data_IF_496582618818
#
_entry.id   IF_496582618818
#
_cell.length_a   1.000
_cell.length_b   1.000
_cell.length_c   1.000
_cell.angle_alpha   90.00
_cell.angle_beta   90.00
_cell.angle_gamma   90.00
#
_symmetry.space_group_name_H-M   'P 1'
#
loop_
_entity.id
_entity.type
_entity.pdbx_description
1 polymer ?
#
# COMPACT_ATOMS: atom_id res chain seq x y z
N UNK A 1 23.78 2.33 -19.03
CA UNK A 1 23.29 1.46 -18.19
C UNK A 1 21.96 1.43 -17.23
N UNK A 2 21.71 0.47 -17.36
CA UNK A 2 20.74 0.15 -15.89
C UNK A 2 20.92 0.08 -14.63
N UNK A 3 20.42 0.22 -14.05
CA UNK A 3 20.99 0.12 -12.23
C UNK A 3 19.95 -0.96 -11.88
N UNK A 4 19.49 -2.16 -12.74
CA UNK A 4 18.96 -3.24 -11.80
C UNK A 4 19.61 -4.30 -11.56
N UNK A 5 20.97 -4.48 -11.11
CA UNK A 5 21.98 -5.12 -10.68
C UNK A 5 21.66 -4.77 -9.43
N UNK A 6 21.52 -5.60 -8.51
CA UNK A 6 21.28 -6.14 -7.08
C UNK A 6 22.33 -6.59 -6.79
N UNK A 7 23.48 -6.17 -6.22
CA UNK A 7 24.91 -7.03 -5.70
C UNK A 7 24.55 -8.51 -5.01
N UNK A 8 24.77 -9.40 -5.57
CA UNK A 8 24.78 -10.54 -4.54
C UNK A 8 25.38 -10.98 -3.74
N UNK A 9 25.14 -10.26 -2.43
CA UNK A 9 26.15 -10.94 -1.46
C UNK A 9 26.45 -12.24 -0.74
N UNK A 10 26.86 -12.85 -1.08
CA UNK A 10 26.77 -14.78 -1.00
C UNK A 10 26.25 -14.84 0.86
N UNK A 11 26.59 -13.73 1.53
CA UNK A 11 26.60 -14.35 2.71
C UNK A 11 24.49 -13.98 3.74
N UNK A 12 24.44 -13.31 2.60
CA UNK A 12 22.83 -12.83 2.92
C UNK A 12 21.29 -13.49 2.36
N UNK A 13 22.49 -14.62 1.02
CA UNK A 13 21.53 -16.13 0.35
C UNK A 13 20.80 -16.83 1.80
N UNK A 14 21.83 -17.15 2.68
CA UNK A 14 20.96 -17.89 3.58
C UNK A 14 20.11 -17.36 4.79
N UNK A 15 20.14 -16.21 4.54
CA UNK A 15 19.04 -16.26 5.93
C UNK A 15 17.44 -16.28 5.99
N UNK A 16 16.99 -15.72 4.22
CA UNK A 16 15.62 -15.78 4.17
C UNK A 16 14.85 -16.34 2.96
N UNK A 17 15.32 -17.36 2.74
CA UNK A 17 14.90 -18.16 1.26
C UNK A 17 13.73 -17.90 1.04
N UNK A 18 12.78 -18.08 1.54
CA UNK A 18 11.39 -18.71 1.05
C UNK A 18 10.66 -17.71 0.68
N UNK A 19 11.38 -16.16 1.20
CA UNK A 19 10.23 -14.86 0.81
C UNK A 19 11.25 -14.49 -1.02
N UNK A 20 12.46 -14.53 -0.77
CA UNK A 20 13.06 -14.39 -2.46
C UNK A 20 12.77 -15.47 -3.22
N UNK A 21 12.55 -16.44 -3.14
CA UNK A 21 11.91 -18.02 -4.00
C UNK A 21 10.30 -17.42 -4.52
N UNK A 22 9.79 -16.31 -3.84
CA UNK A 22 7.91 -16.00 -4.12
C UNK A 22 8.19 -15.26 -5.70
N UNK A 23 7.23 -15.97 -6.27
CA UNK A 23 7.36 -15.60 -8.08
C UNK A 23 7.41 -13.83 -8.27
N UNK A 24 6.35 -13.28 -7.77
CA UNK A 24 6.71 -11.69 -7.39
C UNK A 24 7.55 -10.91 -7.12
N UNK A 25 8.25 -11.51 -6.36
CA UNK A 25 9.71 -11.08 -5.75
C UNK A 25 11.29 -11.50 -6.75
N UNK A 26 10.98 -12.77 -6.96
CA UNK A 26 11.79 -13.40 -7.67
C UNK A 26 11.96 -12.84 -9.26
N UNK A 27 10.85 -12.30 -9.59
CA UNK A 27 10.93 -11.94 -11.04
C UNK A 27 10.14 -10.54 -10.69
N UNK A 28 10.94 -9.66 -10.91
CA UNK A 28 10.21 -7.94 -10.20
C UNK A 28 9.32 -7.73 -12.07
N UNK A 29 10.02 -7.83 -12.85
CA UNK A 29 9.38 -7.82 -14.40
C UNK A 29 8.08 -8.23 -14.81
N UNK A 30 7.29 -9.40 -13.46
CA UNK A 30 6.57 -9.48 -13.47
C UNK A 30 5.26 -8.81 -12.85
N UNK A 31 5.78 -8.43 -11.55
CA UNK A 31 4.73 -7.07 -11.35
C UNK A 31 4.70 -5.98 -11.79
N UNK A 32 6.10 -5.87 -12.53
CA UNK A 32 5.89 -4.50 -13.62
C UNK A 32 4.77 -4.48 -14.86
N UNK A 33 4.93 -6.08 -15.35
CA UNK A 33 4.05 -6.31 -16.21
C UNK A 33 2.73 -6.35 -15.75
N UNK A 34 2.31 -7.09 -14.53
CA UNK A 34 0.91 -6.20 -13.97
C UNK A 34 0.29 -5.13 -13.92
N UNK A 35 1.17 -4.57 -13.51
CA UNK A 35 0.93 -3.14 -13.37
C UNK A 35 0.62 -1.92 -14.40
N UNK A 36 1.86 -2.63 -15.62
CA UNK A 36 1.77 -2.32 -16.80
C UNK A 36 -0.03 -2.21 -17.67
N UNK A 37 -0.48 -3.93 -17.40
CA UNK A 37 -1.40 -4.30 -17.86
C UNK A 37 -2.46 -4.10 -17.09
N UNK A 38 -2.10 -3.38 -15.88
CA UNK A 38 -3.62 -2.61 -15.25
C UNK A 38 -3.95 -1.42 -15.88
N UNK A 39 -2.49 0.04 -15.78
CA UNK A 39 -2.80 0.55 -16.43
C UNK A 39 -3.58 0.77 -17.77
N UNK A 40 -3.06 -0.17 -18.78
CA UNK A 40 -3.60 -0.40 -20.07
C UNK A 40 -5.05 -0.45 -20.47
N UNK A 41 -5.11 -1.80 -19.21
CA UNK A 41 -6.77 -1.88 -18.78
C UNK A 41 -7.53 -0.52 -18.55
N UNK A 42 -7.18 -0.32 -17.41
CA UNK A 42 -8.35 1.17 -16.85
C UNK A 42 -8.19 2.54 -17.85
N UNK A 43 -7.24 2.61 -18.65
CA UNK A 43 -6.86 3.85 -19.20
C UNK A 43 -7.44 3.50 -20.86
N UNK A 44 -7.19 2.73 -21.09
CA UNK A 44 -7.34 2.05 -22.83
C UNK A 44 -8.71 1.18 -22.91
N UNK A 45 -8.08 -0.20 -22.17
CA UNK A 45 -8.87 -1.47 -22.84
C UNK A 45 -9.83 -0.97 -22.43
N UNK A 46 -10.40 -1.62 -21.12
CA UNK A 46 -11.00 -1.58 -20.54
C UNK A 46 -12.66 -0.53 -20.46
N UNK A 47 -12.22 1.02 -20.72
CA UNK A 47 -13.16 2.00 -21.06
C UNK A 47 -13.70 1.95 -23.11
N UNK A 48 -12.84 1.27 -23.94
CA UNK A 48 -13.14 1.11 -24.84
C UNK A 48 -14.20 -0.51 -24.91
N UNK A 49 -13.76 -1.43 -24.22
CA UNK A 49 -15.04 -2.84 -24.51
C UNK A 49 -16.12 -1.69 -23.41
N UNK A 50 -16.14 -0.99 -23.03
CA UNK A 50 -17.26 -0.73 -22.15
C UNK A 50 -18.18 0.26 -22.60
N UNK A 51 -17.63 1.37 -24.12
CA UNK A 51 -18.10 2.27 -24.17
C UNK A 51 -19.53 1.73 -25.12
N UNK A 52 -19.59 0.75 -25.21
CA UNK A 52 -21.19 0.37 -26.08
C UNK A 52 -21.71 -0.78 -25.30
N UNK A 53 -21.24 -0.58 -23.79
CA UNK A 53 -22.34 -1.75 -23.04
C UNK A 53 -23.39 -1.16 -22.25
N UNK A 54 -23.51 -1.65 -21.31
CA UNK A 54 -24.27 -1.46 -19.92
C UNK A 54 -23.30 -1.38 -18.95
N UNK A 55 -23.25 -0.69 -17.83
CA UNK A 55 -22.46 -0.80 -16.67
C UNK A 55 -22.84 -2.13 -16.33
N UNK A 56 -21.65 -2.84 -15.51
CA UNK A 56 -22.20 -4.12 -14.80
C UNK A 56 -22.45 -3.96 -13.37
N UNK A 57 -23.57 -5.07 -13.57
CA UNK A 57 -24.29 -5.42 -12.01
C UNK A 57 -23.34 -6.30 -10.77
N UNK A 58 -22.42 -5.38 -10.49
CA UNK A 58 -21.42 -6.14 -9.23
C UNK A 58 -21.54 -5.99 -8.03
N UNK A 59 -22.64 -6.06 -7.63
CA UNK A 59 -22.65 -5.64 -6.49
C UNK A 59 -22.99 -6.16 -4.97
N UNK A 60 -22.96 -7.83 -5.62
CA UNK A 60 -22.77 -9.04 -4.09
C UNK A 60 -20.88 -8.93 -4.31
N UNK A 61 -20.42 -9.05 -5.77
CA UNK A 61 -18.99 -9.18 -5.28
C UNK A 61 -18.09 -8.16 -5.09
N UNK A 62 -18.45 -7.08 -5.37
CA UNK A 62 -18.45 -5.62 -4.41
C UNK A 62 -18.52 -5.71 -3.12
N UNK A 63 -19.43 -6.41 -2.35
CA UNK A 63 -19.58 -6.82 -1.12
C UNK A 63 -19.07 -7.39 -0.42
N UNK A 64 -18.37 -8.63 -0.97
CA UNK A 64 -17.99 -9.59 -0.49
C UNK A 64 -16.18 -9.56 -0.61
N UNK A 65 -15.91 -8.44 -1.89
CA UNK A 65 -14.33 -8.53 -1.68
C UNK A 65 -14.51 -7.13 -0.83
N UNK A 66 -15.10 -6.16 -1.02
CA UNK A 66 -15.27 -5.04 0.48
C UNK A 66 -15.00 -5.73 1.78
N UNK A 67 -15.44 -6.44 2.28
CA UNK A 67 -15.60 -6.88 3.49
C UNK A 67 -14.72 -8.06 3.83
N UNK A 68 -14.46 -8.97 2.40
CA UNK A 68 -12.71 -9.32 2.53
C UNK A 68 -11.53 -8.65 2.51
N UNK A 69 -11.66 -7.74 1.88
CA UNK A 69 -10.52 -6.67 2.42
C UNK A 69 -10.64 -5.96 3.75
N UNK A 70 -11.37 -5.45 4.14
CA UNK A 70 -11.63 -5.37 5.81
C UNK A 70 -10.97 -6.48 6.90
N UNK A 71 -11.21 -7.77 6.15
CA UNK A 71 -10.87 -8.95 7.22
C UNK A 71 -8.89 -8.96 6.73
N UNK A 72 -8.67 -8.58 5.77
CA UNK A 72 -7.44 -8.92 5.26
C UNK A 72 -6.40 -7.69 5.83
N UNK A 73 -7.16 -6.72 5.46
CA UNK A 73 -6.37 -5.15 6.78
C UNK A 73 -6.51 -5.85 7.46
N UNK A 74 -7.55 -6.12 9.03
CA UNK A 74 -7.92 -5.84 10.12
C UNK A 74 -6.72 -7.13 10.78
N UNK A 75 -6.21 -8.11 10.04
CA UNK A 75 -4.86 -9.00 9.96
C UNK A 75 -3.72 -8.75 10.30
N UNK A 76 -3.80 -7.63 9.06
CA UNK A 76 -2.53 -6.87 8.32
C UNK A 76 -1.87 -6.07 9.13
N UNK A 77 -3.18 -5.44 10.06
CA UNK A 77 -2.84 -4.19 11.10
C UNK A 77 -2.87 -5.13 12.18
N UNK A 78 -3.21 -5.95 12.99
CA UNK A 78 -2.89 -6.24 14.34
C UNK A 78 -1.31 -7.43 13.93
N UNK A 79 -1.01 -7.84 13.16
CA UNK A 79 0.31 -8.40 12.60
C UNK A 79 1.53 -7.70 12.41
N UNK A 80 0.93 -5.93 12.28
CA UNK A 80 2.39 -5.03 11.90
C UNK A 80 1.79 -4.05 13.27
N UNK A 81 0.86 -3.87 14.13
CA UNK A 81 0.77 -3.55 15.20
C UNK A 81 1.69 -3.72 16.27
N UNK A 82 1.46 -5.40 16.29
CA UNK A 82 1.78 -6.20 17.04
C UNK A 82 3.83 -6.59 17.06
N UNK A 83 4.20 -6.67 15.61
CA UNK A 83 5.04 -6.35 15.49
C UNK A 83 5.86 -5.18 16.05
N UNK A 84 5.36 -4.04 15.59
CA UNK A 84 5.86 -2.44 16.18
C UNK A 84 5.57 -2.39 17.57
N UNK A 85 5.15 -2.96 18.31
CA UNK A 85 5.22 -2.90 19.61
C UNK A 85 6.09 -3.73 20.77
N UNK A 86 6.14 -4.76 19.85
CA UNK A 86 7.66 -6.07 20.07
C UNK A 86 8.96 -5.41 19.86
N UNK A 87 8.85 -4.53 18.61
CA UNK A 87 10.21 -3.66 18.21
C UNK A 87 10.59 -2.48 18.75
N UNK A 88 9.66 -1.71 19.18
CA UNK A 88 9.79 -0.41 20.30
C UNK A 88 10.96 -0.76 20.78
N UNK A 89 11.27 -1.30 21.91
CA UNK A 89 12.56 -1.11 23.00
C UNK A 89 13.60 -0.97 21.95
N UNK A 90 13.95 -1.98 20.73
CA UNK A 90 15.04 -2.16 20.10
C UNK A 90 15.07 -1.21 18.51
N UNK A 91 14.14 -0.40 18.42
CA UNK A 91 13.87 0.42 17.19
C UNK A 91 15.42 0.87 16.64
N UNK A 92 16.11 1.48 17.62
CA UNK A 92 17.36 2.26 17.26
C UNK A 92 19.21 1.48 17.39
N UNK A 93 18.75 -0.10 18.10
CA UNK A 93 19.96 -0.93 18.12
C UNK A 93 19.38 -2.01 17.37
N UNK A 94 18.63 -2.01 16.61
CA UNK A 94 18.35 -3.23 15.27
C UNK A 94 19.19 -3.88 14.86
N UNK A 95 19.65 -2.89 14.20
CA UNK A 95 21.26 -3.32 12.75
C UNK A 95 22.05 -3.99 13.49
N UNK A 96 22.39 -3.77 15.13
CA UNK A 96 23.40 -4.76 15.78
C UNK A 96 22.63 -5.27 17.32
N UNK A 97 21.62 -6.26 17.07
CA UNK A 97 20.48 -6.89 17.96
C UNK A 97 21.18 -8.42 17.46
N UNK A 98 21.50 -9.04 18.43
CA UNK A 98 21.44 -10.84 17.66
C UNK A 98 20.02 -11.49 17.39
N UNK A 99 18.87 -10.51 17.73
CA UNK A 99 17.56 -11.45 17.21
C UNK A 99 17.46 -10.94 15.72
N UNK A 100 18.22 -9.79 14.94
CA UNK A 100 17.75 -9.29 14.25
C UNK A 100 17.37 -10.24 12.96
N UNK A 101 18.14 -11.13 12.90
CA UNK A 101 17.01 -12.42 11.69
C UNK A 101 15.97 -12.71 11.80
N UNK A 102 15.72 -12.80 13.28
CA UNK A 102 14.22 -13.08 13.79
C UNK A 102 12.89 -12.41 13.25
N UNK A 103 13.76 -10.70 13.45
CA UNK A 103 13.07 -10.05 13.63
C UNK A 103 12.53 -9.41 12.09
N UNK A 104 13.32 -9.67 10.97
CA UNK A 104 14.03 -9.44 9.69
C UNK A 104 12.95 -10.55 8.95
N UNK A 105 13.17 -11.99 9.56
CA UNK A 105 12.18 -13.11 8.65
C UNK A 105 10.51 -12.56 9.20
N UNK A 106 9.97 -12.27 10.32
CA UNK A 106 8.82 -12.06 10.62
C UNK A 106 8.46 -10.61 9.74
N UNK A 107 9.10 -9.68 9.63
CA UNK A 107 8.78 -8.37 8.84
C UNK A 107 8.26 -8.51 7.25
N UNK A 108 9.58 -9.41 6.93
CA UNK A 108 9.38 -9.93 5.58
C UNK A 108 8.20 -10.76 5.35
N UNK A 109 7.87 -11.70 6.44
CA UNK A 109 6.76 -12.40 6.11
C UNK A 109 5.08 -11.68 6.15
N UNK A 110 5.22 -10.83 6.72
CA UNK A 110 4.09 -9.71 7.03
C UNK A 110 4.27 -8.39 6.07
N UNK A 111 5.36 -8.20 4.96
CA UNK A 111 5.60 -7.40 4.27
C UNK A 111 4.95 -7.78 2.86
N UNK A 112 5.44 -9.55 2.17
CA UNK A 112 4.77 -10.09 1.59
C UNK A 112 3.18 -10.04 1.65
N UNK A 113 2.74 -10.37 2.54
CA UNK A 113 1.35 -9.82 2.82
C UNK A 113 0.48 -8.59 2.44
N UNK A 114 1.38 -7.91 2.74
CA UNK A 114 1.10 -6.34 2.34
C UNK A 114 0.74 -6.21 0.84
N UNK A 115 2.33 -7.05 0.26
CA UNK A 115 2.54 -6.48 -1.16
C UNK A 115 1.03 -7.46 -1.88
N UNK A 116 0.78 -8.50 -1.45
CA UNK A 116 -0.24 -9.10 -2.22
C UNK A 116 -1.48 -8.13 -2.16
N UNK A 117 -2.04 -7.62 -0.83
CA UNK A 117 -2.69 -6.58 -0.77
C UNK A 117 -2.92 -5.74 -1.42
N UNK A 118 -1.77 -5.07 -1.99
CA UNK A 118 -1.70 -4.16 -2.80
C UNK A 118 -2.31 -4.44 -4.51
N UNK A 119 -1.62 -5.92 -4.83
CA UNK A 119 -2.21 -6.38 -5.73
C UNK A 119 -3.60 -6.07 -6.03
N UNK A 120 -4.12 -6.87 -4.55
CA UNK A 120 -6.03 -7.04 -4.82
C UNK A 120 -6.58 -5.64 -4.37
N UNK A 121 -5.99 -4.68 -4.20
CA UNK A 121 -6.13 -3.47 -4.53
C UNK A 121 -6.36 -3.09 -5.81
N UNK A 122 -5.66 -3.50 -6.77
CA UNK A 122 -6.33 -3.11 -8.26
C UNK A 122 -7.44 -3.44 -8.92
N UNK A 123 -7.66 -4.41 -8.16
CA UNK A 123 -9.39 -4.54 -9.00
C UNK A 123 -10.45 -3.91 -8.52
N UNK A 124 -10.31 -2.85 -7.44
CA UNK A 124 -10.87 -1.48 -7.27
C UNK A 124 -11.19 -0.53 -8.57
N UNK A 125 -10.27 -0.66 -9.25
CA UNK A 125 -10.16 0.34 -10.36
C UNK A 125 -11.18 -0.38 -11.42
N UNK A 126 -10.45 -1.98 -11.27
CA UNK A 126 -11.24 -2.84 -12.42
C UNK A 126 -12.31 -2.64 -12.28
N UNK A 127 -12.84 -3.16 -11.08
CA UNK A 127 -14.68 -2.92 -10.93
C UNK A 127 -15.04 -1.66 -11.45
N UNK A 128 -14.78 -0.27 -11.19
CA UNK A 128 -14.67 1.09 -11.54
C UNK A 128 -15.14 1.31 -12.55
N UNK A 129 -14.19 0.69 -13.81
CA UNK A 129 -14.32 0.53 -15.25
C UNK A 129 -15.13 -0.18 -15.67
N UNK A 130 -15.45 -1.34 -14.75
CA UNK A 130 -16.82 -2.42 -15.24
C UNK A 130 -18.14 -1.70 -15.25
N UNK A 131 -18.39 -0.47 -14.16
CA UNK A 131 -19.59 0.22 -13.71
C UNK A 131 -19.72 1.44 -14.18
N UNK A 132 -18.64 1.41 -15.58
CA UNK A 132 -18.71 3.48 -15.64
C UNK A 132 -18.56 4.15 -14.42
N UNK A 133 -18.03 4.11 -13.23
CA UNK A 133 -17.75 5.12 -12.64
C UNK A 133 -16.64 6.11 -12.28
N UNK A 134 -16.19 5.93 -13.90
CA UNK A 134 -14.99 7.34 -14.14
C UNK A 134 -14.87 8.74 -13.45
N UNK A 135 -15.66 8.90 -12.53
CA UNK A 135 -15.59 10.36 -11.74
C UNK A 135 -14.56 9.47 -10.12
N UNK A 136 -14.43 7.98 -9.90
CA UNK A 136 -13.36 7.26 -9.19
C UNK A 136 -12.32 7.06 -9.12
N UNK A 137 -12.23 6.96 -10.78
CA UNK A 137 -11.05 6.76 -11.22
C UNK A 137 -10.00 7.80 -11.56
N UNK A 138 -9.83 8.64 -10.26
CA UNK A 138 -8.78 9.98 -10.43
C UNK A 138 -7.43 9.00 -10.75
N UNK A 139 -6.64 10.52 -11.42
CA UNK A 139 -5.20 10.61 -11.38
C UNK A 139 -4.35 9.88 -10.23
N UNK A 140 -5.15 10.52 -8.94
CA UNK A 140 -4.74 10.40 -7.61
C UNK A 140 -4.71 8.62 -7.16
N UNK A 141 -6.32 8.01 -7.68
CA UNK A 141 -6.07 7.04 -7.02
C UNK A 141 -5.22 5.94 -8.12
N UNK A 142 -5.31 6.28 -9.35
CA UNK A 142 -4.44 5.02 -10.44
C UNK A 142 -3.16 5.17 -10.24
N UNK A 143 -2.45 6.86 -9.73
CA UNK A 143 -1.02 6.96 -9.33
C UNK A 143 -0.80 5.89 -8.67
N UNK A 144 -1.48 6.44 -6.97
CA UNK A 144 -1.05 5.85 -5.79
C UNK A 144 -1.31 4.11 -5.92
N UNK A 145 -2.18 3.40 -6.68
CA UNK A 145 -1.94 1.84 -6.55
C UNK A 145 -1.13 1.18 -7.66
N UNK A 146 -0.69 1.97 -8.87
CA UNK A 146 0.18 1.50 -9.64
C UNK A 146 1.86 1.97 -8.71
N UNK A 147 2.01 2.86 -8.21
CA UNK A 147 3.00 2.75 -7.84
C UNK A 147 3.56 2.87 -6.63
N UNK A 148 2.58 1.61 -5.58
CA UNK A 148 2.73 1.40 -4.38
C UNK A 148 2.98 0.15 -4.75
N UNK A 149 2.32 -0.92 -5.57
CA UNK A 149 2.86 -1.95 -6.25
C UNK A 149 4.41 -2.57 -6.88
N UNK A 150 4.84 -1.03 -7.62
CA UNK A 150 6.03 -1.33 -8.39
C UNK A 150 7.46 -0.57 -6.70
N UNK A 151 7.21 0.42 -6.25
CA UNK A 151 7.57 0.68 -4.82
C UNK A 151 7.95 -0.35 -3.69
N UNK A 152 6.64 -1.22 -3.38
CA UNK A 152 6.44 -2.00 -2.20
C UNK A 152 7.50 -3.63 -2.58
N UNK A 153 7.53 -3.54 -4.34
CA UNK A 153 8.43 -4.73 -4.96
C UNK A 153 9.99 -4.22 -4.61
N UNK A 154 10.18 -2.99 -5.49
CA UNK A 154 11.51 -2.55 -4.67
C UNK A 154 12.32 -2.64 -3.15
N UNK A 155 11.09 -2.00 -1.97
CA UNK A 155 11.87 -1.94 -0.74
C UNK A 155 11.55 -3.33 -0.18
N UNK A 156 11.18 -4.75 -0.81
CA UNK A 156 11.30 -5.67 -0.27
C UNK A 156 12.44 -6.50 -0.79
N UNK A 157 12.62 -6.07 -2.22
CA UNK A 157 13.92 -6.46 -2.82
C UNK A 157 15.19 -5.98 -2.23
N UNK A 158 15.30 -4.84 -1.82
CA UNK A 158 16.37 -4.05 -0.98
C UNK A 158 16.51 -3.80 0.31
N UNK A 159 15.63 -4.93 0.98
CA UNK A 159 15.56 -4.40 2.69
C UNK A 159 16.57 -5.09 3.20
N UNK A 160 17.52 -6.08 2.94
CA UNK A 160 18.71 -6.63 3.49
C UNK A 160 20.10 -5.44 3.37
N UNK A 161 20.07 -4.39 2.55
CA UNK A 161 21.12 -3.72 2.38
C UNK A 161 21.23 -2.40 3.26
N UNK A 162 20.16 -2.35 3.85
CA UNK A 162 19.39 -1.24 4.97
C UNK A 162 18.98 -1.24 6.24
N UNK A 163 18.95 -2.27 6.46
CA UNK A 163 17.63 -2.52 7.71
C UNK A 163 16.63 -1.86 7.74
N UNK A 164 15.76 -2.65 7.75
CA UNK A 164 14.29 -2.06 7.76
C UNK A 164 14.24 -1.50 8.63
N UNK A 165 13.82 0.20 8.15
CA UNK A 165 13.84 1.46 9.36
C UNK A 165 12.37 0.55 9.98
N UNK A 166 12.72 0.93 11.39
CA UNK A 166 10.92 1.17 11.87
C UNK A 166 9.68 1.75 11.48
N UNK A 167 10.21 2.75 11.08
CA UNK A 167 9.07 3.90 10.63
C UNK A 167 8.48 2.97 9.46
N UNK A 168 9.26 2.18 8.22
CA UNK A 168 8.06 1.40 7.54
C UNK A 168 7.19 0.43 8.13
N UNK A 169 7.42 -0.06 9.27
CA UNK A 169 6.40 -0.88 9.89
C UNK A 169 5.47 -0.19 10.70
N UNK A 170 5.62 0.87 11.14
CA UNK A 170 5.07 1.83 11.75
C UNK A 170 3.62 2.29 9.89
N UNK A 171 4.53 3.13 9.11
CA UNK A 171 3.56 3.04 8.63
C UNK A 171 2.49 2.42 7.75
N UNK A 172 2.82 1.15 7.29
CA UNK A 172 2.21 0.46 7.20
C UNK A 172 1.21 -0.02 8.22
N UNK A 173 1.52 -0.19 9.38
CA UNK A 173 0.37 -0.22 10.23
C UNK A 173 -0.82 0.72 10.59
N UNK A 174 -0.57 2.17 9.91
CA UNK A 174 -1.52 3.10 9.98
C UNK A 174 -2.41 3.14 8.77
N UNK A 175 -1.58 2.54 8.03
CA UNK A 175 -2.28 2.49 6.28
C UNK A 175 -3.25 1.16 6.66
N UNK A 176 -3.12 0.31 6.47
CA UNK A 176 -3.72 -1.17 6.96
C UNK A 176 -4.69 -0.92 7.82
N UNK A 177 -4.70 0.62 8.63
CA UNK A 177 -5.68 0.45 9.77
C UNK A 177 -6.73 1.36 9.09
N UNK A 178 -6.51 2.27 7.88
CA UNK A 178 -7.06 3.00 7.70
C UNK A 178 -7.82 2.24 6.36
N UNK A 179 -7.17 1.58 5.63
CA UNK A 179 -7.62 0.78 5.01
C UNK A 179 -9.01 -0.19 5.40
N UNK A 180 -8.62 -0.72 6.60
CA UNK A 180 -10.18 -1.23 7.32
C UNK A 180 -10.98 0.07 7.14
N UNK A 181 -10.84 1.07 7.76
CA UNK A 181 -12.05 2.14 7.60
C UNK A 181 -12.49 2.15 5.96
N UNK A 182 -11.50 2.43 5.18
CA UNK A 182 -12.02 2.62 3.67
C UNK A 182 -12.98 1.85 3.26
N UNK A 183 -12.56 0.69 3.58
CA UNK A 183 -12.83 -0.52 2.29
C UNK A 183 -14.44 -1.02 3.65
N UNK A 184 -14.46 -0.64 4.76
CA UNK A 184 -15.33 -0.97 5.65
C UNK A 184 -16.80 0.22 5.08
N UNK A 185 -16.11 1.39 4.79
CA UNK A 185 -17.29 2.31 3.93
C UNK A 185 -17.57 1.83 2.81
N UNK A 186 -16.60 1.59 2.24
CA UNK A 186 -17.22 0.90 0.90
C UNK A 186 -18.29 -0.46 0.69
N UNK A 187 -17.64 -1.38 1.13
CA UNK A 187 -18.69 -2.45 1.51
C UNK A 187 -20.01 -1.90 2.08
N UNK A 188 -20.13 -0.86 2.87
CA UNK A 188 -21.21 -0.73 3.16
C UNK A 188 -21.70 -0.30 2.13
N UNK A 189 -21.66 0.68 1.86
CA UNK A 189 -21.68 1.70 0.40
C UNK A 189 -22.58 1.08 -0.94
N UNK A 190 -22.04 -0.67 -0.85
CA UNK A 190 -22.16 -1.30 -2.35
C UNK A 190 -23.88 -1.89 -2.01
N UNK A 191 -23.98 -1.60 -0.46
CA UNK A 191 -25.56 -2.52 -0.33
C UNK A 191 -26.40 -1.19 -0.93
N UNK A 192 -26.43 -0.37 -1.22
CA UNK A 192 -27.12 0.56 -2.35
C UNK A 192 -27.71 2.00 -1.82
N UNK A 193 -28.56 2.44 -2.01
CA UNK A 193 -28.66 4.41 -1.61
C UNK A 193 -29.52 4.18 -0.61
N UNK A 194 -30.02 2.65 -0.14
CA UNK A 194 -30.98 2.97 1.54
C UNK A 194 -29.33 2.64 2.74
N UNK A 195 -28.17 2.36 2.17
CA UNK A 195 -27.36 2.15 2.86
C UNK A 195 -26.16 3.97 2.88
N UNK A 196 -26.49 4.38 1.67
CA UNK A 196 -25.98 5.62 1.65
C UNK A 196 -26.32 6.60 2.40
N UNK A 197 -27.83 6.98 2.63
CA UNK A 197 -27.95 8.13 3.53
C UNK A 197 -27.63 8.30 4.78
N UNK A 198 -26.94 6.69 5.30
CA UNK A 198 -26.38 6.78 6.67
C UNK A 198 -24.78 7.03 6.74
N UNK A 199 -24.24 7.35 5.45
CA UNK A 199 -22.82 7.01 5.07
C UNK A 199 -22.11 8.66 5.49
N UNK A 200 -23.14 9.50 5.81
CA UNK A 200 -22.33 10.86 6.36
C UNK A 200 -21.64 11.57 6.02
N UNK A 201 -20.38 10.68 6.87
CA UNK A 201 -19.01 10.38 7.38
C UNK A 201 -18.06 10.43 6.44
N UNK A 202 -18.60 10.32 5.01
CA UNK A 202 -17.39 10.41 4.11
C UNK A 202 -16.23 11.36 3.79
N UNK A 203 -16.50 12.11 4.37
CA UNK A 203 -15.46 13.38 4.14
C UNK A 203 -14.65 13.46 5.20
N UNK A 204 -14.77 12.72 6.48
CA UNK A 204 -14.03 12.41 7.69
C UNK A 204 -13.02 11.22 7.12
N UNK A 205 -13.31 10.29 6.15
CA UNK A 205 -11.92 9.33 5.55
C UNK A 205 -11.36 10.02 4.98
N UNK A 206 -11.17 11.14 3.93
CA UNK A 206 -10.46 11.65 3.50
C UNK A 206 -9.81 12.58 4.36
N UNK A 207 -10.22 12.89 5.31
CA UNK A 207 -9.65 13.71 6.80
C UNK A 207 -8.79 12.34 7.09
N UNK A 208 -8.94 11.28 7.87
CA UNK A 208 -8.38 10.01 8.41
C UNK A 208 -7.17 9.69 7.43
N UNK A 209 -7.19 9.66 6.13
CA UNK A 209 -6.24 9.70 5.76
C UNK A 209 -4.97 10.71 5.01
N UNK A 210 -5.44 11.54 5.28
CA UNK A 210 -4.94 13.17 5.35
C UNK A 210 -3.71 13.34 6.69
N UNK A 211 -4.91 12.90 8.13
CA UNK A 211 -3.97 12.43 8.93
C UNK A 211 -3.17 11.88 9.41
N UNK A 212 -3.41 10.36 8.64
CA UNK A 212 -2.46 9.18 8.02
C UNK A 212 -1.06 9.90 7.54
N UNK A 213 -0.92 10.28 6.82
CA UNK A 213 0.43 11.14 6.06
C UNK A 213 1.08 12.26 6.56
N UNK A 214 0.21 12.61 7.74
CA UNK A 214 1.07 14.02 8.38
C UNK A 214 1.33 12.93 9.67
N UNK A 215 1.17 12.29 9.97
CA UNK A 215 1.71 11.29 11.26
C UNK A 215 2.91 10.28 10.91
N UNK A 216 2.90 10.19 9.74
CA UNK A 216 4.14 8.99 8.97
C UNK A 216 4.93 10.17 8.44
N UNK A 217 4.70 11.36 8.35
CA UNK A 217 6.24 12.33 8.15
C UNK A 217 6.52 12.54 9.08
N UNK A 218 5.73 13.01 10.66
CA UNK A 218 6.20 13.18 11.71
C UNK A 218 7.25 12.29 12.60
N UNK A 219 6.83 11.17 12.46
CA UNK A 219 7.02 10.12 12.52
C UNK A 219 8.51 9.73 11.69
N UNK A 220 8.82 9.93 10.78
CA UNK A 220 9.85 9.67 9.96
C UNK A 220 10.77 10.97 10.25
N UNK A 221 10.29 11.65 10.24
CA UNK A 221 11.11 13.39 10.86
C UNK A 221 12.23 12.63 12.44
N UNK A 222 11.48 12.49 13.51
CA UNK A 222 11.97 11.98 14.44
C UNK A 222 12.47 10.42 14.50
N UNK A 223 12.16 9.54 13.84
CA UNK A 223 13.06 8.44 13.50
C UNK A 223 14.49 9.01 13.16
N UNK A 224 14.88 9.95 11.80
CA UNK A 224 16.06 10.29 11.65
C UNK A 224 16.71 11.18 12.40
N UNK A 225 15.65 12.11 13.08
CA UNK A 225 16.66 12.95 13.80
C UNK A 225 16.99 12.70 15.18
N UNK A 226 16.56 11.81 15.77
CA UNK A 226 16.78 10.64 16.95
C UNK A 226 18.08 10.05 16.62
N UNK A 227 18.69 9.93 15.56
CA UNK A 227 19.54 8.92 15.06
C UNK A 227 19.43 6.94 15.07
N UNK A 228 18.05 7.36 15.17
CA UNK A 228 17.87 5.75 15.43
C UNK A 228 17.67 4.94 13.76
N UNK A 229 17.21 6.11 12.99
CA UNK A 229 17.09 5.77 11.56
C UNK A 229 17.95 6.21 10.62
N UNK A 230 18.49 5.51 9.53
CA UNK A 230 19.67 6.08 8.70
C UNK A 230 18.79 6.75 7.36
N UNK A 231 19.47 7.52 6.76
CA UNK A 231 18.65 7.94 5.32
C UNK A 231 19.20 7.52 4.09
N UNK A 232 18.64 6.24 3.63
CA UNK A 232 18.98 5.66 2.17
C UNK A 232 18.31 5.93 1.24
N UNK A 233 18.93 5.34 -0.04
CA UNK A 233 17.98 5.60 -0.99
C UNK A 233 16.38 5.38 -1.18
N UNK A 234 16.09 4.52 -0.60
CA UNK A 234 14.67 3.89 -0.17
C UNK A 234 14.08 4.86 0.10
N UNK A 235 14.55 5.48 1.56
CA UNK A 235 14.23 6.76 2.64
C UNK A 235 13.70 7.23 1.93
N UNK A 236 14.30 7.95 1.12
CA UNK A 236 14.29 9.24 0.23
C UNK A 236 13.39 9.25 -0.87
N UNK A 237 13.04 8.35 -1.89
CA UNK A 237 12.47 7.51 -2.64
C UNK A 237 10.60 7.69 -2.13
N UNK A 238 10.35 6.37 -0.63
CA UNK A 238 9.47 6.88 -0.01
C UNK A 238 8.89 7.68 0.61
N UNK A 239 10.10 8.87 0.70
CA UNK A 239 9.81 10.28 1.26
C UNK A 239 8.54 11.22 0.31
N UNK A 240 9.35 10.95 -0.73
CA UNK A 240 9.60 11.84 -1.84
C UNK A 240 8.08 11.47 -2.21
N UNK A 241 7.51 9.78 -2.40
CA UNK A 241 6.55 9.23 -2.50
C UNK A 241 5.58 10.01 -1.75
N UNK A 242 5.40 9.75 -0.37
CA UNK A 242 4.76 10.21 0.35
C UNK A 242 3.95 11.79 0.11
N UNK A 243 5.16 12.88 0.32
CA UNK A 243 5.14 13.90 -0.48
C UNK A 243 3.65 14.20 -1.64
N UNK A 244 4.05 13.81 -2.60
CA UNK A 244 3.27 13.80 -3.62
C UNK A 244 2.15 13.08 -3.55
N UNK A 245 1.93 11.66 -2.69
CA UNK A 245 0.73 11.60 -2.65
C UNK A 245 -0.20 12.49 -1.41
N UNK A 246 0.58 13.17 -1.04
CA UNK A 246 -0.44 13.99 0.44
C UNK A 246 -0.63 14.97 -0.32
N UNK A 247 0.15 15.95 -1.02
CA UNK A 247 -0.18 17.06 -1.91
C UNK A 247 -1.33 16.87 -3.01
N UNK A 248 -1.38 15.67 -3.04
CA UNK A 248 -2.53 15.10 -4.03
C UNK A 248 -3.74 14.72 -3.45
N UNK A 249 -4.10 14.54 -2.15
CA UNK A 249 -4.78 14.52 -1.40
C UNK A 249 -5.12 15.58 -0.84
N UNK A 250 -4.39 16.98 -0.80
CA UNK A 250 -5.13 18.01 -0.36
C UNK A 250 -5.83 18.61 -2.00
N UNK A 251 -5.04 18.38 -2.91
CA UNK A 251 -5.82 19.32 -4.20
C UNK A 251 -6.91 18.45 -4.11
N UNK A 252 -7.29 17.15 -4.28
CA UNK A 252 -8.38 16.21 -3.78
C UNK A 252 -9.65 16.67 -2.88
N UNK A 253 -8.66 17.12 -1.77
CA UNK A 253 -9.68 17.52 -0.45
C UNK A 253 -9.92 18.71 -1.30
N UNK A 254 -9.33 20.09 -1.01
CA UNK A 254 -10.09 21.23 -1.80
C UNK A 254 -11.18 20.95 -2.96
N UNK A 255 -10.55 20.59 -3.71
CA UNK A 255 -12.05 20.39 -4.85
C UNK A 255 -13.12 19.71 -4.49
N UNK A 256 -13.13 18.67 -3.31
CA UNK A 256 -14.42 18.45 -2.88
C UNK A 256 -15.02 19.27 -1.55
N UNK A 257 -14.34 20.11 -1.12
CA UNK A 257 -15.01 21.38 -0.20
C UNK A 257 -15.25 22.59 -1.06
N UNK A 258 -14.87 22.46 -2.53
CA UNK A 258 -15.48 23.89 -3.38
C UNK A 258 -16.44 23.50 -3.86
N UNK A 259 -16.96 22.01 -4.37
CA UNK A 259 -18.35 21.21 -4.35
C UNK A 259 -19.50 20.87 -3.51
#
# INVERSE_FOLDING_TARGET
MFPWYCPSNKILQLSFPDIRQKFLIRYPSVSIAIVIAYILFVKWIGPAIMANRKPFELKYLMIVYDFGQVLVNMYLTYSLFRFAVEMWPYRCMVKNHPLLPLFMERILKIAWHVYLDKFADLIDTCMFVLRKKDKQISFLHVFHHALMCVLLCWGISNIETYAMGYYIGFTFSINTTVHVIVYFYYGLAAFGPHMLKYLWWKKYLTIFQMVQFTLVLMYMIYGFSSGCEEVGITEIIFCIYIVVIYALFIDFYKKYKDE
#
